data_IF_469485181800
#
_entry.id   IF_469485181800
#
_cell.length_a   1.000
_cell.length_b   1.000
_cell.length_c   1.000
_cell.angle_alpha   90.00
_cell.angle_beta   90.00
_cell.angle_gamma   90.00
#
_symmetry.space_group_name_H-M   'P 1'
#
loop_
_entity.id
_entity.type
_entity.pdbx_description
1 polymer ?
#
# COMPACT_ATOMS: atom_id res chain seq x y z
N UNK A 1 43.72 -9.95 36.90
CA UNK A 1 42.26 -9.91 36.82
C UNK A 1 42.03 -10.25 38.22
N UNK A 2 41.12 -9.14 38.56
CA UNK A 2 40.24 -9.16 39.80
C UNK A 2 39.22 -10.00 40.00
N UNK A 3 39.11 -10.55 41.11
CA UNK A 3 37.81 -11.71 41.66
C UNK A 3 36.61 -11.32 41.14
N UNK A 4 36.04 -9.78 40.85
CA UNK A 4 35.26 -9.00 40.44
C UNK A 4 35.35 -9.23 38.71
N UNK A 5 36.34 -8.98 38.24
CA UNK A 5 36.48 -9.61 36.31
C UNK A 5 35.99 -10.74 36.43
N UNK A 6 36.12 -12.04 37.18
CA UNK A 6 35.52 -13.06 36.98
C UNK A 6 34.22 -13.58 37.44
N UNK A 7 33.74 -12.81 38.14
CA UNK A 7 32.12 -12.70 38.66
C UNK A 7 31.42 -11.80 37.52
N UNK A 8 31.73 -10.91 36.83
CA UNK A 8 31.19 -10.72 36.39
C UNK A 8 30.92 -11.20 34.63
N UNK A 9 31.83 -11.86 34.36
CA UNK A 9 32.11 -12.73 33.57
C UNK A 9 31.33 -14.17 32.99
N UNK A 10 31.17 -14.59 34.39
CA UNK A 10 30.62 -15.48 34.27
C UNK A 10 29.04 -15.46 34.62
N UNK A 11 28.23 -14.28 35.39
CA UNK A 11 26.90 -14.09 34.79
C UNK A 11 26.56 -13.25 33.68
N UNK A 12 27.66 -12.77 32.92
CA UNK A 12 27.62 -12.47 31.14
C UNK A 12 27.24 -13.95 30.70
N UNK A 13 28.06 -14.86 30.62
CA UNK A 13 27.86 -16.06 30.27
C UNK A 13 26.67 -16.62 30.18
N UNK A 14 26.18 -16.73 31.74
CA UNK A 14 25.20 -17.32 32.19
C UNK A 14 23.33 -16.60 31.40
N UNK A 15 23.71 -15.06 31.59
CA UNK A 15 22.67 -14.72 30.92
C UNK A 15 22.88 -15.11 29.16
N UNK A 16 24.11 -14.75 28.65
CA UNK A 16 23.64 -15.32 26.98
C UNK A 16 23.55 -16.78 26.84
N UNK A 17 23.33 -17.92 27.73
CA UNK A 17 23.38 -19.09 27.77
C UNK A 17 21.65 -19.33 27.97
N UNK A 18 21.11 -18.58 28.90
CA UNK A 18 19.43 -18.58 29.23
C UNK A 18 18.67 -18.04 28.26
N UNK A 19 19.19 -16.95 27.03
CA UNK A 19 19.16 -16.40 26.08
C UNK A 19 18.67 -17.36 25.07
N UNK A 20 19.55 -18.01 24.70
CA UNK A 20 19.68 -19.10 23.94
C UNK A 20 18.97 -19.97 23.79
N UNK A 21 18.72 -20.41 25.59
CA UNK A 21 17.53 -21.71 25.92
C UNK A 21 16.54 -21.56 25.65
N UNK A 22 15.96 -19.76 25.61
CA UNK A 22 14.86 -18.94 25.52
C UNK A 22 14.21 -19.24 23.88
N UNK A 23 14.99 -18.70 23.53
CA UNK A 23 15.13 -18.69 21.56
C UNK A 23 14.93 -19.79 20.79
N UNK A 24 15.84 -20.76 21.74
CA UNK A 24 15.98 -22.36 21.29
C UNK A 24 14.18 -23.18 21.45
N UNK A 25 13.74 -22.50 22.59
CA UNK A 25 12.55 -22.83 23.17
C UNK A 25 11.40 -22.23 22.15
N UNK A 26 11.30 -21.27 22.10
CA UNK A 26 10.28 -19.94 21.07
C UNK A 26 10.31 -20.51 19.66
N UNK A 27 11.80 -21.27 19.13
CA UNK A 27 11.44 -21.87 17.95
C UNK A 27 11.19 -23.13 17.84
N UNK A 28 11.51 -23.92 18.91
CA UNK A 28 10.83 -25.22 19.22
C UNK A 28 9.55 -25.10 19.47
N UNK A 29 8.78 -24.17 19.28
CA UNK A 29 7.47 -24.52 19.39
C UNK A 29 6.66 -25.00 18.58
N UNK A 30 6.25 -26.10 18.43
CA UNK A 30 6.04 -27.02 17.21
C UNK A 30 4.76 -26.22 16.62
N UNK A 31 5.70 -25.71 15.06
CA UNK A 31 4.49 -25.17 14.44
C UNK A 31 3.58 -26.36 13.84
N UNK A 32 2.13 -26.27 15.06
CA UNK A 32 0.99 -26.56 14.33
C UNK A 32 0.57 -26.34 13.22
N UNK A 33 1.03 -27.22 11.92
CA UNK A 33 0.54 -26.96 10.69
C UNK A 33 -1.21 -26.57 10.82
N UNK A 34 -1.15 -25.54 11.04
CA UNK A 34 -2.40 -24.73 10.17
C UNK A 34 -2.69 -25.12 8.92
N UNK A 35 -3.33 -26.00 8.32
CA UNK A 35 -3.20 -26.62 7.22
C UNK A 35 -3.59 -25.47 6.52
N UNK A 36 -2.70 -25.43 4.69
CA UNK A 36 -2.88 -23.90 4.08
C UNK A 36 -4.23 -23.70 4.06
N UNK A 37 -4.58 -22.05 4.75
CA UNK A 37 -5.83 -21.41 4.53
C UNK A 37 -5.08 -20.52 3.58
N UNK A 38 -5.76 -21.17 2.51
CA UNK A 38 -5.28 -20.54 1.04
C UNK A 38 -6.20 -19.17 1.10
N UNK A 39 -5.63 -17.88 1.81
CA UNK A 39 -6.01 -16.80 2.00
C UNK A 39 -5.62 -16.26 0.36
N UNK A 40 -6.35 -15.87 -0.45
CA UNK A 40 -6.13 -15.39 -2.04
C UNK A 40 -5.11 -15.10 -1.68
N UNK A 41 -4.41 -15.66 -2.55
CA UNK A 41 -2.97 -14.71 -3.00
C UNK A 41 -3.09 -13.86 -4.36
N UNK A 42 -4.58 -13.12 -4.29
CA UNK A 42 -5.39 -12.27 -5.66
C UNK A 42 -5.00 -10.82 -5.62
N UNK A 43 -3.62 -10.45 -4.18
CA UNK A 43 -3.42 -8.63 -4.85
C UNK A 43 -1.79 -8.10 -4.77
N UNK A 44 -1.09 -9.28 -4.74
CA UNK A 44 0.01 -9.15 -5.30
C UNK A 44 0.42 -8.91 -7.00
N UNK A 45 -0.29 -9.33 -7.96
CA UNK A 45 0.26 -9.57 -9.19
C UNK A 45 0.19 -7.96 -9.63
N UNK A 46 -0.65 -6.90 -9.38
CA UNK A 46 -0.61 -5.53 -9.52
C UNK A 46 0.72 -4.49 -9.19
N UNK A 47 1.45 -5.07 -8.11
CA UNK A 47 3.05 -4.45 -7.40
C UNK A 47 4.01 -5.10 -8.22
N UNK A 48 4.03 -6.47 -9.23
CA UNK A 48 4.35 -6.41 -9.93
C UNK A 48 4.55 -6.19 -11.31
N UNK A 49 3.62 -6.26 -11.56
CA UNK A 49 3.30 -4.95 -13.05
C UNK A 49 3.29 -3.74 -13.12
N UNK A 50 3.29 -3.48 -11.88
CA UNK A 50 3.58 -1.68 -12.01
C UNK A 50 5.07 -1.62 -12.21
N UNK A 51 5.63 -2.32 -11.32
CA UNK A 51 7.33 -2.29 -10.90
C UNK A 51 8.00 -2.67 -12.66
N UNK A 52 7.01 -3.45 -13.52
CA UNK A 52 7.30 -3.62 -14.84
C UNK A 52 7.37 -2.94 -15.82
N UNK A 53 5.50 -2.13 -15.73
CA UNK A 53 5.49 -0.45 -16.17
C UNK A 53 6.85 0.27 -16.06
N UNK A 54 6.91 0.46 -14.75
CA UNK A 54 7.96 1.34 -14.07
C UNK A 54 9.63 1.21 -15.07
N UNK A 55 9.59 -0.10 -14.92
CA UNK A 55 11.05 -0.43 -15.29
C UNK A 55 10.86 -0.28 -16.72
N UNK A 56 9.82 -0.70 -17.18
CA UNK A 56 9.94 0.11 -18.92
C UNK A 56 9.71 1.40 -19.55
N UNK A 57 9.44 2.14 -18.57
CA UNK A 57 9.32 3.48 -19.07
C UNK A 57 10.98 4.23 -18.53
N UNK A 58 11.26 3.81 -17.67
CA UNK A 58 12.98 4.04 -17.53
C UNK A 58 13.88 3.95 -18.28
N UNK A 59 13.62 2.80 -18.81
CA UNK A 59 14.46 2.17 -19.86
C UNK A 59 13.95 2.71 -21.25
N UNK A 60 12.80 3.56 -21.24
CA UNK A 60 12.59 4.34 -22.77
C UNK A 60 13.64 6.03 -22.42
N UNK A 61 13.09 6.35 -21.05
CA UNK A 61 14.11 7.56 -20.48
C UNK A 61 15.51 7.21 -20.73
N UNK A 62 15.84 6.42 -20.63
CA UNK A 62 17.54 6.42 -20.79
C UNK A 62 17.73 5.93 -22.50
N UNK A 63 16.83 5.36 -22.87
CA UNK A 63 17.23 5.14 -24.29
C UNK A 63 17.19 6.51 -24.90
N UNK A 64 16.74 7.36 -24.79
CA UNK A 64 15.69 8.60 -25.76
C UNK A 64 17.09 9.17 -25.23
N UNK A 65 17.31 9.16 -23.75
CA UNK A 65 19.07 10.43 -23.38
C UNK A 65 20.08 9.68 -23.76
N UNK A 66 20.42 8.76 -24.29
CA UNK A 66 21.17 8.05 -24.81
C UNK A 66 21.44 8.53 -26.82
N UNK A 67 20.29 8.45 -27.07
CA UNK A 67 20.02 8.90 -28.72
C UNK A 67 20.41 10.37 -28.83
N UNK A 68 19.95 11.29 -27.99
CA UNK A 68 20.17 12.77 -27.79
C UNK A 68 22.18 12.87 -27.24
N UNK A 69 22.72 11.80 -27.06
CA UNK A 69 23.88 12.46 -26.49
C UNK A 69 24.63 12.03 -28.04
N UNK A 70 24.63 11.22 -28.20
CA UNK A 70 24.95 10.53 -29.80
C UNK A 70 24.37 11.60 -31.07
N UNK A 71 23.45 11.94 -30.41
CA UNK A 71 22.92 13.02 -31.71
C UNK A 71 23.62 14.68 -31.45
N UNK A 72 24.04 14.79 -30.42
CA UNK A 72 24.83 15.73 -30.07
C UNK A 72 26.55 15.99 -30.22
N UNK A 73 26.85 14.24 -30.11
CA UNK A 73 28.10 14.42 -30.45
C UNK A 73 28.66 14.06 -31.57
N UNK A 74 27.51 13.63 -32.63
CA UNK A 74 27.70 13.99 -34.65
C UNK A 74 27.60 15.22 -34.62
N UNK A 75 26.65 16.19 -34.24
CA UNK A 75 26.56 17.55 -34.13
C UNK A 75 27.97 18.03 -33.80
N UNK A 76 28.83 18.28 -33.23
CA UNK A 76 30.07 18.61 -32.55
C UNK A 76 31.11 18.12 -33.50
N UNK A 77 30.98 17.08 -34.01
CA UNK A 77 31.85 16.57 -34.89
C UNK A 77 31.82 17.02 -36.32
N UNK A 78 29.95 17.16 -36.64
CA UNK A 78 30.13 17.99 -37.66
C UNK A 78 30.46 19.76 -37.53
N UNK A 79 30.55 20.04 -37.01
CA UNK A 79 30.81 21.51 -36.33
C UNK A 79 32.36 21.36 -36.30
N UNK A 80 33.03 20.79 -36.02
CA UNK A 80 34.82 20.87 -35.61
C UNK A 80 35.46 20.29 -36.92
N UNK A 81 34.40 19.85 -37.73
CA UNK A 81 35.01 19.48 -39.48
C UNK A 81 34.56 20.72 -40.24
N UNK A 82 33.55 21.39 -40.25
CA UNK A 82 33.28 22.84 -40.62
C UNK A 82 34.31 24.14 -40.72
N UNK A 83 34.51 23.98 -39.42
CA UNK A 83 35.73 24.81 -38.75
C UNK A 83 36.88 24.72 -39.36
N UNK A 84 37.51 23.28 -39.34
CA UNK A 84 38.74 23.01 -39.99
C UNK A 84 38.21 22.88 -41.34
N UNK A 85 37.11 23.06 -41.85
CA UNK A 85 37.40 23.84 -43.99
C UNK A 85 37.13 24.96 -43.65
N UNK A 86 37.26 25.70 -42.72
CA UNK A 86 37.15 27.14 -42.78
C UNK A 86 38.26 27.98 -42.59
N UNK A 87 38.73 27.08 -41.76
CA UNK A 87 40.47 27.68 -41.44
C UNK A 87 41.55 27.20 -41.95
N UNK A 88 41.29 26.13 -42.96
CA UNK A 88 42.38 25.33 -44.19
C UNK A 88 42.26 26.27 -45.17
N UNK A 89 43.44 27.28 -45.42
CA UNK A 89 43.67 27.66 -46.21
C UNK A 89 43.84 27.49 -47.80
N UNK A 90 43.37 27.79 -48.97
CA UNK A 90 42.72 26.74 -50.52
C UNK A 90 44.08 26.25 -51.05
N UNK A 91 44.92 26.62 -50.32
CA UNK A 91 46.76 26.02 -50.63
C UNK A 91 47.10 24.83 -50.15
N UNK A 92 46.74 24.37 -48.96
CA UNK A 92 46.87 23.49 -48.14
C UNK A 92 46.56 22.09 -47.77
N UNK A 93 45.17 22.08 -49.02
CA UNK A 93 44.95 20.85 -48.83
C UNK A 93 45.74 19.76 -49.38
N UNK A 94 46.18 18.89 -48.24
CA UNK A 94 47.18 17.90 -48.29
C UNK A 94 46.92 17.07 -49.62
N UNK A 95 47.95 17.16 -50.61
CA UNK A 95 47.72 16.53 -52.30
C UNK A 95 46.93 15.08 -51.90
N UNK A 96 46.18 14.63 -52.31
CA UNK A 96 44.97 13.80 -52.52
C UNK A 96 45.67 12.70 -53.23
N UNK A 97 46.72 11.34 -52.37
CA UNK A 97 47.83 10.41 -52.98
C UNK A 97 46.64 9.48 -53.41
N UNK A 98 46.31 9.95 -54.80
CA UNK A 98 45.17 9.20 -55.36
C UNK A 98 45.77 7.60 -54.96
N UNK A 99 45.07 6.92 -54.51
CA UNK A 99 45.35 5.28 -54.62
C UNK A 99 45.51 4.97 -55.50
N UNK A 100 46.39 3.50 -55.63
CA UNK A 100 46.67 3.01 -57.13
C UNK A 100 45.54 2.58 -57.85
N UNK A 101 45.21 3.05 -59.07
CA UNK A 101 43.81 2.82 -59.70
C UNK A 101 44.42 0.77 -60.11
N UNK A 102 43.19 0.00 -58.57
CA UNK A 102 43.30 -1.52 -59.14
C UNK A 102 42.69 -1.70 -60.43
N UNK A 103 43.27 -1.81 -61.70
CA UNK A 103 42.33 -1.90 -62.58
C UNK A 103 41.16 -3.64 -62.32
N UNK A 104 40.19 -3.19 -62.89
CA UNK A 104 38.83 -4.39 -62.41
C UNK A 104 38.64 -5.90 -62.65
N UNK A 105 38.78 -6.67 -62.03
CA UNK A 105 38.22 -7.70 -62.52
C UNK A 105 36.65 -8.46 -62.45
N UNK A 106 36.15 -8.18 -63.74
CA UNK A 106 34.78 -8.35 -63.92
C UNK A 106 33.96 -8.96 -63.07
N UNK A 107 32.70 -8.41 -62.13
CA UNK A 107 31.78 -9.32 -61.53
C UNK A 107 30.64 -7.98 -61.60
N UNK A 108 29.93 -8.04 -62.83
CA UNK A 108 28.42 -7.39 -62.43
C UNK A 108 27.69 -7.19 -61.84
N UNK A 109 27.44 -6.42 -60.72
CA UNK A 109 26.15 -6.78 -60.12
C UNK A 109 25.95 -4.87 -59.96
N UNK A 110 24.94 -5.15 -61.10
CA UNK A 110 24.43 -3.13 -60.90
C UNK A 110 23.78 -2.73 -59.76
N UNK A 111 24.95 -1.64 -59.05
CA UNK A 111 24.65 -0.70 -58.10
C UNK A 111 23.45 -0.08 -58.34
N UNK A 112 22.01 -0.46 -57.78
CA UNK A 112 21.13 0.61 -57.80
C UNK A 112 21.53 1.70 -57.23
N UNK A 113 21.07 2.52 -58.96
CA UNK A 113 20.83 4.23 -58.86
C UNK A 113 20.34 4.54 -57.87
N UNK A 114 20.58 4.76 -56.29
CA UNK A 114 20.60 5.33 -55.71
C UNK A 114 21.95 6.78 -55.51
N UNK A 115 21.29 7.99 -56.48
CA UNK A 115 21.77 9.26 -56.54
C UNK A 115 21.83 9.76 -54.79
N UNK A 116 22.65 9.50 -54.20
CA UNK A 116 22.68 10.48 -52.77
C UNK A 116 21.77 11.97 -52.54
N UNK A 117 20.59 11.79 -52.04
CA UNK A 117 20.12 13.60 -52.17
C UNK A 117 21.36 14.35 -51.98
N UNK A 118 21.21 15.29 -52.74
CA UNK A 118 22.56 16.56 -52.48
C UNK A 118 22.24 17.23 -51.37
N UNK A 119 23.23 17.07 -50.44
CA UNK A 119 23.41 17.42 -48.82
C UNK A 119 23.65 18.64 -48.98
N UNK A 120 22.20 19.94 -49.32
CA UNK A 120 22.71 20.85 -49.33
C UNK A 120 23.01 21.47 -47.97
N UNK A 121 24.29 21.15 -47.45
CA UNK A 121 24.87 22.15 -46.77
C UNK A 121 24.19 23.65 -46.14
N UNK A 122 23.76 23.87 -44.73
CA UNK A 122 23.01 24.31 -44.37
C UNK A 122 24.15 25.66 -43.57
N UNK A 123 23.71 26.78 -43.71
CA UNK A 123 24.82 27.77 -43.53
C UNK A 123 25.02 27.46 -41.56
N UNK A 124 26.09 28.14 -41.56
CA UNK A 124 27.04 27.72 -40.20
C UNK A 124 25.94 28.33 -38.74
N UNK A 125 25.63 29.44 -39.45
CA UNK A 125 24.52 30.24 -38.49
C UNK A 125 23.20 29.06 -37.67
N UNK A 126 22.74 27.99 -38.69
CA UNK A 126 21.60 27.28 -38.37
C UNK A 126 22.56 26.05 -37.38
N UNK A 127 23.58 26.05 -37.65
CA UNK A 127 23.90 24.88 -37.06
C UNK A 127 24.87 25.14 -35.45
N UNK A 128 25.10 26.11 -35.66
CA UNK A 128 25.26 27.00 -34.11
C UNK A 128 24.18 27.61 -33.33
N UNK A 129 22.71 27.70 -33.52
CA UNK A 129 21.33 27.92 -33.30
C UNK A 129 20.95 25.91 -32.76
N UNK A 130 21.19 25.38 -33.64
CA UNK A 130 20.89 23.86 -33.76
C UNK A 130 21.62 23.60 -32.60
N UNK A 131 22.75 23.46 -32.33
CA UNK A 131 23.60 22.82 -31.04
C UNK A 131 23.23 23.73 -29.59
N UNK A 132 22.88 24.55 -30.01
CA UNK A 132 22.26 25.81 -28.47
C UNK A 132 21.09 25.21 -28.05
N UNK A 133 19.84 24.83 -28.97
CA UNK A 133 18.33 24.67 -29.07
C UNK A 133 18.63 23.07 -28.23
N UNK A 134 19.60 21.93 -29.00
CA UNK A 134 19.89 20.54 -28.58
C UNK A 134 20.40 20.40 -26.99
N UNK A 135 21.13 21.85 -26.99
CA UNK A 135 21.96 21.26 -25.22
C UNK A 135 20.69 21.97 -24.36
N UNK A 136 19.81 23.46 -24.47
CA UNK A 136 18.82 23.23 -24.05
C UNK A 136 17.76 22.69 -23.75
N UNK A 137 17.77 21.22 -25.04
CA UNK A 137 16.90 20.38 -24.71
C UNK A 137 17.60 19.51 -23.37
N UNK A 138 18.45 18.87 -23.43
CA UNK A 138 19.77 17.86 -22.88
C UNK A 138 19.64 18.91 -21.39
N UNK A 139 19.60 19.75 -21.24
CA UNK A 139 19.95 20.11 -19.54
C UNK A 139 18.32 20.20 -19.22
N UNK A 140 16.80 20.37 -19.78
CA UNK A 140 15.60 20.61 -19.85
C UNK A 140 15.39 18.45 -19.09
N UNK A 141 16.13 18.34 -20.15
CA UNK A 141 15.70 16.43 -19.61
C UNK A 141 16.49 15.73 -18.28
N UNK A 142 17.79 16.36 -18.11
CA UNK A 142 18.24 16.45 -17.16
C UNK A 142 18.01 16.86 -16.11
N UNK A 143 17.24 17.64 -16.23
CA UNK A 143 16.48 18.31 -14.62
C UNK A 143 15.21 17.26 -14.53
N UNK A 144 13.93 17.23 -15.41
CA UNK A 144 13.10 16.77 -15.38
C UNK A 144 13.55 14.91 -15.07
N UNK A 145 14.88 14.51 -15.19
CA UNK A 145 15.27 13.16 -14.95
C UNK A 145 15.46 13.29 -13.17
N UNK A 146 16.03 14.48 -12.50
CA UNK A 146 16.46 14.58 -11.76
C UNK A 146 15.42 14.55 -10.87
N UNK A 147 14.35 15.49 -11.37
CA UNK A 147 12.76 15.57 -10.13
C UNK A 147 12.47 14.03 -10.15
N UNK A 148 12.32 13.46 -11.37
CA UNK A 148 11.63 12.39 -11.17
C UNK A 148 12.33 11.37 -10.64
N UNK A 149 13.73 11.28 -10.19
CA UNK A 149 14.71 10.43 -9.78
C UNK A 149 14.46 10.83 -8.09
N UNK A 150 13.68 12.36 -7.93
CA UNK A 150 13.28 12.47 -6.23
C UNK A 150 12.00 12.10 -5.85
N UNK A 151 11.53 12.47 -6.72
CA UNK A 151 9.88 11.53 -6.26
C UNK A 151 10.13 10.07 -6.23
N UNK A 152 10.94 9.61 -7.36
CA UNK A 152 10.90 7.89 -6.76
C UNK A 152 11.90 7.56 -4.97
N UNK A 153 12.54 8.76 -4.82
CA UNK A 153 13.27 8.35 -3.84
C UNK A 153 11.91 8.76 -2.50
N UNK A 154 11.20 9.66 -2.24
CA UNK A 154 10.38 10.21 -1.83
C UNK A 154 8.96 8.80 -1.55
N UNK A 155 8.88 8.64 -2.71
CA UNK A 155 8.42 7.16 -3.02
C UNK A 155 8.41 5.84 -2.51
N UNK A 156 9.82 5.41 -2.23
CA UNK A 156 10.51 4.76 -1.86
C UNK A 156 10.03 4.91 -0.54
N UNK A 157 10.83 5.90 0.26
CA UNK A 157 10.40 6.31 1.47
C UNK A 157 9.75 6.17 2.52
N UNK A 158 7.84 6.60 1.67
CA UNK A 158 6.48 5.74 1.93
C UNK A 158 6.22 4.94 2.34
N UNK A 159 7.45 4.28 1.35
CA UNK A 159 6.64 2.15 1.21
C UNK A 159 7.22 2.27 2.29
N UNK A 160 8.63 2.22 2.43
CA UNK A 160 9.67 1.78 3.36
C UNK A 160 8.72 2.13 4.69
N UNK A 161 8.05 3.34 5.06
CA UNK A 161 7.20 3.90 6.06
C UNK A 161 5.88 3.40 6.38
N UNK A 162 5.70 2.72 5.35
CA UNK A 162 3.99 1.96 5.45
C UNK A 162 4.46 0.24 5.72
N UNK A 163 5.50 -0.05 5.39
CA UNK A 163 6.02 -1.24 5.57
C UNK A 163 6.12 -1.48 6.95
N UNK A 164 6.90 -0.51 7.99
CA UNK A 164 7.09 -0.24 9.29
C UNK A 164 5.79 -0.25 9.77
N UNK A 165 4.87 0.39 9.91
CA UNK A 165 3.91 0.42 10.15
C UNK A 165 2.97 -0.44 10.36
N UNK A 166 2.96 -1.58 9.26
CA UNK A 166 2.11 -2.97 8.91
C UNK A 166 2.77 -3.51 9.77
N UNK A 167 4.47 -3.36 9.67
CA UNK A 167 4.90 -4.72 11.22
C UNK A 167 4.38 -4.35 12.24
N UNK A 168 4.72 -3.29 12.99
CA UNK A 168 4.13 -2.40 14.04
C UNK A 168 2.63 -2.86 14.30
N UNK A 169 1.75 -2.76 13.31
CA UNK A 169 0.25 -3.31 13.82
C UNK A 169 0.21 -4.65 13.52
N UNK A 170 1.02 -5.03 12.89
CA UNK A 170 1.22 -6.88 13.36
C UNK A 170 1.46 -7.62 14.74
N UNK A 171 2.49 -7.10 15.01
CA UNK A 171 2.60 -7.01 16.29
C UNK A 171 1.90 -7.01 17.18
N UNK A 172 1.47 -5.84 17.55
CA UNK A 172 0.32 -5.14 18.49
C UNK A 172 -0.86 -6.11 18.03
N UNK A 173 -1.16 -6.71 16.94
CA UNK A 173 -2.61 -7.98 16.46
C UNK A 173 -2.04 -9.03 17.85
N UNK A 174 -0.96 -9.46 17.11
CA UNK A 174 -0.53 -10.36 17.72
C UNK A 174 -0.28 -10.33 19.50
N UNK A 175 -0.06 -9.67 19.94
CA UNK A 175 0.12 -9.25 21.62
C UNK A 175 -1.41 -9.38 21.94
N UNK A 176 -2.48 -8.89 21.06
CA UNK A 176 -4.16 -8.19 21.45
C UNK A 176 -4.61 -10.29 21.32
N UNK A 177 -3.87 -11.31 20.33
CA UNK A 177 -4.24 -12.53 20.68
C UNK A 177 -3.96 -13.14 21.53
N UNK A 178 -2.38 -12.81 22.11
CA UNK A 178 -1.91 -13.49 23.40
C UNK A 178 -2.99 -13.08 24.63
N UNK A 179 -2.99 -11.86 24.45
CA UNK A 179 -4.09 -11.59 25.28
C UNK A 179 -5.05 -11.88 25.65
N UNK A 180 -6.25 -11.97 24.38
CA UNK A 180 -7.32 -12.65 24.39
C UNK A 180 -7.15 -13.91 24.85
N UNK A 181 -6.28 -14.67 24.45
CA UNK A 181 -6.14 -16.11 24.59
C UNK A 181 -5.82 -16.44 26.12
N UNK A 182 -5.53 -15.31 26.81
CA UNK A 182 -4.98 -15.42 28.13
C UNK A 182 -6.44 -14.83 29.39
N UNK A 183 -6.97 -14.12 28.48
CA UNK A 183 -8.31 -13.91 28.71
C UNK A 183 -9.13 -14.80 29.32
N UNK A 184 -9.19 -15.73 28.31
CA UNK A 184 -10.10 -16.94 27.48
C UNK A 184 -9.42 -17.80 28.23
N UNK A 185 -8.71 -18.47 29.01
CA UNK A 185 -7.73 -18.98 30.21
C UNK A 185 -8.45 -18.63 31.10
N UNK A 186 -8.31 -17.33 32.00
CA UNK A 186 -8.98 -16.92 32.84
C UNK A 186 -9.98 -17.41 32.85
N UNK A 187 -11.08 -17.16 32.30
CA UNK A 187 -12.55 -17.26 32.17
C UNK A 187 -12.89 -18.54 32.42
N UNK A 188 -12.00 -19.51 31.37
CA UNK A 188 -12.47 -20.83 32.06
C UNK A 188 -12.13 -21.27 33.48
N UNK A 189 -10.76 -20.97 33.67
CA UNK A 189 -10.27 -21.26 34.69
C UNK A 189 -11.76 -20.82 36.10
N UNK A 190 -11.83 -19.18 36.10
CA UNK A 190 -13.14 -19.18 36.78
C UNK A 190 -14.72 -20.02 36.91
N UNK A 191 -15.18 -20.22 35.66
CA UNK A 191 -16.16 -21.02 35.19
C UNK A 191 -15.72 -22.64 36.37
N UNK A 192 -14.83 -23.09 36.05
CA UNK A 192 -14.32 -24.49 36.66
C UNK A 192 -14.63 -23.87 38.37
N UNK A 193 -14.11 -23.32 38.71
CA UNK A 193 -14.53 -22.64 39.99
C UNK A 193 -15.73 -22.33 40.62
N UNK A 194 -16.20 -21.41 39.59
CA UNK A 194 -17.93 -21.16 39.91
C UNK A 194 -18.59 -22.53 40.07
N UNK A 195 -18.80 -23.64 39.19
CA UNK A 195 -19.09 -24.82 38.94
C UNK A 195 -18.70 -25.54 40.37
N UNK A 196 -17.51 -25.66 40.86
CA UNK A 196 -17.17 -26.59 42.09
C UNK A 196 -18.01 -25.69 43.28
N UNK A 197 -17.96 -24.56 43.37
CA UNK A 197 -19.14 -23.56 44.40
C UNK A 197 -20.57 -24.13 44.98
N UNK A 198 -20.78 -24.37 43.26
CA UNK A 198 -22.66 -24.84 43.22
C UNK A 198 -22.28 -26.30 43.47
N UNK A 199 -21.29 -27.12 43.46
CA UNK A 199 -21.44 -28.65 43.80
C UNK A 199 -21.58 -28.21 45.42
N UNK A 200 -20.78 -27.40 46.25
CA UNK A 200 -20.21 -27.44 47.99
C UNK A 200 -21.67 -26.65 48.19
N UNK A 201 -22.75 -26.12 47.16
CA UNK A 201 -23.70 -25.12 47.74
C UNK A 201 -24.81 -26.24 48.58
N UNK A 202 -25.15 -26.22 49.43
CA UNK A 202 -26.73 -26.87 50.00
C UNK A 202 -27.61 -27.16 48.88
N UNK A 203 -28.36 -28.23 49.03
CA UNK A 203 -29.03 -28.04 47.60
C UNK A 203 -30.71 -27.28 48.41
N UNK A 204 -30.84 -26.42 47.47
CA UNK A 204 -31.62 -24.97 47.79
C UNK A 204 -32.34 -26.16 48.29
N UNK A 205 -33.42 -25.52 49.37
CA UNK A 205 -34.37 -26.44 50.27
C UNK A 205 -35.30 -26.31 49.16
N UNK A 206 -36.22 -27.94 48.96
CA UNK A 206 -36.96 -27.61 48.10
C UNK A 206 -38.71 -26.94 48.25
N UNK A 207 -38.75 -26.27 47.57
CA UNK A 207 -39.98 -25.34 47.96
C UNK A 207 -41.42 -26.51 48.28
N UNK A 208 -41.24 -26.90 49.49
CA UNK A 208 -42.28 -27.45 50.43
C UNK A 208 -43.34 -26.91 49.94
N UNK A 209 -44.27 -28.26 48.93
CA UNK A 209 -45.61 -27.31 48.13
C UNK A 209 -46.72 -27.12 49.66
N UNK A 210 -46.61 -25.34 49.83
CA UNK A 210 -47.97 -25.21 50.12
C UNK A 210 -48.52 -25.10 48.74
N UNK A 211 -49.25 -26.17 48.70
CA UNK A 211 -49.97 -26.56 48.10
C UNK A 211 -51.78 -26.36 49.10
N UNK A 212 -52.22 -25.35 49.17
CA UNK A 212 -53.87 -24.68 49.51
C UNK A 212 -53.58 -23.24 49.23
N UNK A 213 -54.89 -22.47 48.36
CA UNK A 213 -54.80 -21.16 48.11
C UNK A 213 -54.83 -20.22 47.52
N UNK A 214 -54.26 -20.33 46.53
CA UNK A 214 -54.05 -19.34 45.18
C UNK A 214 -55.36 -19.23 44.61
N UNK A 215 -56.86 -18.82 45.39
CA UNK A 215 -57.83 -18.96 44.43
C UNK A 215 -57.96 -18.44 43.08
N UNK A 216 -58.64 -19.22 41.83
CA UNK A 216 -59.10 -18.52 40.86
C UNK A 216 -59.01 -16.66 41.05
N UNK A 217 -58.26 -16.07 40.05
CA UNK A 217 -58.67 -15.15 39.57
C UNK A 217 -58.86 -15.37 37.75
N UNK A 218 -60.16 -14.59 37.60
CA UNK A 218 -60.87 -15.00 36.59
C UNK A 218 -60.23 -14.35 35.44
N UNK A 219 -60.89 -15.58 33.87
CA UNK A 219 -60.66 -15.16 32.98
C UNK A 219 -61.57 -14.14 32.82
N UNK A 220 -60.92 -12.59 32.54
CA UNK A 220 -61.76 -11.60 31.75
C UNK A 220 -61.26 -11.85 31.04
N UNK A 221 -62.44 -12.00 30.13
CA UNK A 221 -63.08 -11.33 28.53
C UNK A 221 -62.19 -10.73 27.94
N UNK A 222 -61.74 -11.04 26.70
CA UNK A 222 -61.71 -10.22 25.53
C UNK A 222 -62.20 -9.12 25.44
N UNK A 223 -61.59 -7.83 25.54
CA UNK A 223 -61.65 -6.90 25.48
C UNK A 223 -60.81 -6.36 23.59
N UNK A 224 -61.35 -6.06 22.64
CA UNK A 224 -61.03 -5.63 21.72
C UNK A 224 -60.28 -4.17 22.07
N UNK A 225 -59.46 -3.83 22.33
CA UNK A 225 -59.20 -1.99 22.60
C UNK A 225 -57.92 -1.99 21.34
N UNK A 226 -58.86 -0.64 20.51
CA UNK A 226 -57.98 -0.18 19.33
C UNK A 226 -56.88 0.42 19.46
N UNK A 227 -55.49 -0.11 19.24
CA UNK A 227 -54.25 0.54 18.41
C UNK A 227 -53.61 2.03 19.37
N UNK A 228 -53.03 1.59 20.96
CA UNK A 228 -52.54 2.44 21.12
C UNK A 228 -51.21 1.41 21.95
N UNK A 229 -49.85 1.92 21.15
CA UNK A 229 -48.74 1.41 21.40
C UNK A 229 -48.06 1.89 22.90
N UNK A 230 -48.66 0.99 23.63
CA UNK A 230 -48.21 1.52 25.16
C UNK A 230 -46.73 1.16 25.07
N UNK A 231 -46.45 1.92 25.97
CA UNK A 231 -44.77 2.99 26.13
C UNK A 231 -43.97 1.70 26.79
N UNK A 232 -43.05 1.33 25.97
CA UNK A 232 -42.16 -0.04 25.80
C UNK A 232 -41.68 -0.34 26.87
N UNK A 233 -41.71 -1.97 27.18
CA UNK A 233 -40.88 -2.70 27.69
C UNK A 233 -39.32 -2.24 27.62
N UNK A 234 -39.08 -1.66 29.06
CA UNK A 234 -37.34 -1.15 29.24
C UNK A 234 -36.70 -2.12 28.47
N UNK A 235 -35.45 -2.15 27.54
CA UNK A 235 -35.42 -2.97 26.71
C UNK A 235 -34.26 -3.56 27.65
N UNK A 236 -34.81 -5.27 27.45
CA UNK A 236 -33.86 -6.18 27.95
C UNK A 236 -32.07 -5.95 27.88
N UNK A 237 -31.38 -5.79 28.99
CA UNK A 237 -30.17 -5.97 28.68
C UNK A 237 -29.63 -6.51 27.63
N UNK A 238 -29.16 -5.72 26.42
CA UNK A 238 -28.89 -6.26 25.26
C UNK A 238 -27.83 -7.93 25.83
N UNK A 239 -27.87 -9.06 25.60
CA UNK A 239 -27.18 -10.16 25.19
C UNK A 239 -25.68 -9.47 24.97
N UNK A 240 -24.36 -10.47 25.69
CA UNK A 240 -23.40 -9.99 25.28
C UNK A 240 -23.21 -10.08 23.95
N UNK A 241 -23.75 -10.99 23.87
CA UNK A 241 -23.66 -11.06 21.99
C UNK A 241 -24.20 -10.07 20.77
N UNK A 242 -25.05 -9.35 21.26
CA UNK A 242 -26.04 -8.64 21.10
C UNK A 242 -24.98 -7.31 20.74
N UNK A 243 -24.28 -7.02 21.98
CA UNK A 243 -23.47 -5.57 22.54
C UNK A 243 -22.10 -6.09 21.23
N UNK A 244 -21.69 -7.26 20.97
CA UNK A 244 -20.94 -7.29 20.16
C UNK A 244 -21.16 -7.50 18.56
N UNK A 245 -22.38 -7.95 18.18
CA UNK A 245 -23.07 -7.96 17.24
C UNK A 245 -22.81 -6.06 16.98
N UNK A 246 -23.25 -5.49 17.53
CA UNK A 246 -23.46 -4.11 17.55
C UNK A 246 -22.08 -3.27 17.23
N UNK A 247 -21.27 -3.94 18.10
CA UNK A 247 -19.59 -3.15 18.04
C UNK A 247 -19.08 -3.85 16.66
N UNK A 248 -19.11 -4.95 16.44
CA UNK A 248 -18.91 -5.52 14.83
C UNK A 248 -19.48 -5.07 14.17
N UNK A 249 -20.65 -4.18 13.81
CA UNK A 249 -21.74 -3.82 12.45
C UNK A 249 -21.07 -2.23 12.82
N UNK A 250 -20.41 -1.83 13.54
CA UNK A 250 -20.04 -0.18 13.72
C UNK A 250 -18.70 -0.29 12.65
N UNK A 251 -18.20 -1.23 13.58
CA UNK A 251 -16.51 -1.15 12.84
C UNK A 251 -16.87 -1.81 11.62
N UNK A 252 -17.81 -2.33 10.98
CA UNK A 252 -17.37 -2.85 9.76
C UNK A 252 -18.02 -1.70 8.57
N UNK A 253 -19.06 -0.93 9.47
CA UNK A 253 -19.50 0.39 8.89
C UNK A 253 -17.80 1.58 8.56
N UNK A 254 -17.48 1.10 9.90
CA UNK A 254 -15.93 2.65 9.42
C UNK A 254 -15.23 2.15 9.26
N UNK A 255 -14.65 0.94 8.48
CA UNK A 255 -13.87 0.18 7.36
C UNK A 255 -14.30 0.37 6.31
N UNK A 256 -16.14 0.45 5.79
CA UNK A 256 -16.72 0.28 4.73
C UNK A 256 -16.90 2.08 4.24
N UNK A 257 -16.40 2.99 5.32
CA UNK A 257 -16.33 4.40 5.13
C UNK A 257 -14.82 4.62 4.98
N UNK A 258 -14.08 4.20 5.12
CA UNK A 258 -12.23 4.54 4.93
C UNK A 258 -12.14 3.50 3.67
N UNK A 259 -12.70 2.91 2.78
CA UNK A 259 -12.68 2.45 1.96
C UNK A 259 -13.26 3.21 0.75
N UNK A 260 -14.01 3.52 1.25
CA UNK A 260 -14.94 4.67 0.25
C UNK A 260 -14.34 6.03 0.19
N UNK A 261 -14.06 6.34 1.41
CA UNK A 261 -12.90 7.55 1.63
C UNK A 261 -11.69 7.31 0.73
N UNK A 262 -10.70 6.13 0.77
CA UNK A 262 -9.75 5.95 -0.19
C UNK A 262 -10.22 5.71 -1.54
N UNK A 263 -10.92 5.09 -2.29
CA UNK A 263 -11.68 4.73 -3.48
C UNK A 263 -11.50 6.50 -4.18
N UNK A 264 -12.89 6.86 -3.16
CA UNK A 264 -12.90 7.99 -4.22
C UNK A 264 -11.33 8.83 -4.35
N UNK A 265 -10.52 9.21 -3.29
CA UNK A 265 -9.48 9.63 -3.79
C UNK A 265 -8.51 9.23 -4.73
N UNK A 266 -8.85 8.39 -5.12
CA UNK A 266 -8.15 7.59 -6.38
C UNK A 266 -8.75 8.01 -7.62
N UNK A 267 -10.20 7.86 -7.44
CA UNK A 267 -11.58 8.11 -8.38
C UNK A 267 -11.13 9.61 -8.44
N UNK A 268 -10.73 10.71 -8.18
CA UNK A 268 -10.45 11.71 -8.19
C UNK A 268 -12.45 12.47 -8.20
N UNK A 269 -11.65 13.92 -8.77
CA UNK A 269 -12.95 14.72 -7.83
C UNK A 269 -14.23 14.59 -9.18
N UNK A 270 -15.60 14.02 -8.57
CA UNK A 270 -16.88 13.97 -9.40
C UNK A 270 -16.79 12.30 -10.12
N UNK A 271 -16.10 11.40 -9.54
CA UNK A 271 -15.62 9.90 -9.63
C UNK A 271 -17.31 9.50 -9.02
N UNK A 272 -16.88 8.12 -9.02
CA UNK A 272 -18.37 7.52 -9.27
C UNK A 272 -19.22 7.18 -7.96
N UNK A 273 -18.34 7.61 -6.88
CA UNK A 273 -18.40 7.80 -5.70
C UNK A 273 -18.97 9.07 -5.08
N UNK A 274 -17.97 9.85 -5.84
CA UNK A 274 -18.94 11.44 -5.18
C UNK A 274 -20.92 11.17 -5.74
N UNK A 275 -20.73 10.72 -7.11
CA UNK A 275 -22.11 11.05 -7.06
C UNK A 275 -23.17 10.37 -6.04
N UNK A 276 -22.52 9.19 -6.10
CA UNK A 276 -23.30 8.23 -5.32
C UNK A 276 -23.88 8.67 -3.95
N UNK A 277 -22.59 9.78 -3.32
CA UNK A 277 -22.39 10.76 -2.05
C UNK A 277 -23.52 11.98 -2.10
N UNK A 278 -23.18 12.22 -3.45
CA UNK A 278 -24.33 13.28 -3.77
C UNK A 278 -25.89 13.21 -3.93
N UNK A 279 -25.91 11.63 -4.40
CA UNK A 279 -27.53 11.61 -4.51
C UNK A 279 -28.00 10.47 -3.04
N UNK A 280 -27.56 10.68 -2.00
CA UNK A 280 -27.96 9.76 -0.92
C UNK A 280 -28.73 10.68 -0.27
N UNK A 281 -29.57 10.27 0.41
CA UNK A 281 -30.85 11.04 0.91
C UNK A 281 -29.87 11.78 2.32
N UNK A 282 -30.21 13.00 2.72
CA UNK A 282 -29.53 13.10 4.30
C UNK A 282 -30.35 12.91 5.21
N UNK A 283 -29.53 12.08 6.54
CA UNK A 283 -29.90 11.25 7.51
C UNK A 283 -31.34 12.49 8.41
N UNK A 284 -32.23 11.72 8.59
CA UNK A 284 -33.57 12.70 9.26
C UNK A 284 -32.66 12.68 10.79
N UNK A 285 -32.53 14.44 10.62
CA UNK A 285 -32.01 14.89 11.94
C UNK A 285 -32.48 15.44 13.49
N UNK A 286 -31.99 13.74 13.50
CA UNK A 286 -32.23 13.30 15.06
C UNK A 286 -30.91 12.97 15.80
N UNK A 287 -31.18 14.12 16.98
CA UNK A 287 -29.87 14.04 17.67
C UNK A 287 -29.27 12.65 18.12
N UNK A 288 -29.79 11.63 17.53
CA UNK A 288 -28.82 10.33 18.14
C UNK A 288 -29.27 9.43 17.77
N UNK A 289 -29.14 9.58 16.17
CA UNK A 289 -29.29 8.19 15.07
C UNK A 289 -27.82 7.90 14.70
N UNK A 290 -27.24 6.76 14.83
CA UNK A 290 -25.84 6.45 14.28
C UNK A 290 -25.39 7.53 12.78
N UNK A 291 -24.20 7.78 12.99
CA UNK A 291 -23.93 8.44 11.93
C UNK A 291 -23.55 7.62 11.01
N UNK A 292 -24.55 8.28 9.83
CA UNK A 292 -24.51 7.36 8.22
C UNK A 292 -23.17 6.96 7.67
N UNK A 293 -23.35 5.67 7.37
CA UNK A 293 -21.75 5.63 6.48
C UNK A 293 -21.27 6.85 5.41
N UNK A 294 -22.23 7.61 4.80
CA UNK A 294 -22.06 8.43 4.11
C UNK A 294 -21.52 9.94 4.40
N UNK A 295 -22.39 10.19 5.76
CA UNK A 295 -21.45 11.05 7.19
C UNK A 295 -20.42 10.85 7.73
N UNK A 296 -19.84 9.54 7.29
CA UNK A 296 -18.39 9.10 8.09
C UNK A 296 -17.38 9.39 7.09
N UNK A 297 -17.73 8.97 5.51
CA UNK A 297 -16.71 9.65 4.51
C UNK A 297 -16.70 10.63 4.35
N UNK A 298 -17.88 11.71 4.24
CA UNK A 298 -17.17 13.37 4.48
C UNK A 298 -16.74 13.74 5.26
N UNK A 299 -16.91 12.87 6.48
CA UNK A 299 -15.84 13.55 7.78
C UNK A 299 -14.38 13.29 7.76
N UNK A 300 -14.35 11.83 6.87
CA UNK A 300 -12.72 11.27 7.28
C UNK A 300 -12.20 11.76 5.54
N UNK A 301 -13.02 12.62 4.87
CA UNK A 301 -12.70 13.32 3.80
C UNK A 301 -12.19 14.96 3.57
N UNK A 302 -12.89 15.48 4.76
CA UNK A 302 -12.59 16.64 5.42
C UNK A 302 -11.53 16.31 6.46
N UNK A 303 -10.96 15.35 7.27
CA UNK A 303 -10.01 15.57 7.81
C UNK A 303 -8.55 15.07 7.12
N UNK A 304 -8.87 14.59 5.95
CA UNK A 304 -7.83 14.28 5.35
C UNK A 304 -7.43 15.29 3.87
N UNK A 305 -8.31 16.30 4.27
CA UNK A 305 -8.08 17.25 3.45
C UNK A 305 -7.14 18.67 3.78
N UNK A 306 -7.30 18.77 5.43
CA UNK A 306 -6.50 19.54 6.38
C UNK A 306 -4.73 18.90 6.48
#
# INVERSE_FOLDING_TARGET
>A
MSEIDLTQAAIAVGAVLVALIVLATVLRRPRRRRGPVKLAAATRPDRDLLRAEFAIELRRVEVRAERLAEELRVARIEIARLQHQRFTPPGQQPARKEPPQQVPASGRIEPSLYAPPAVQEAPPAVADERVAALQAELEAARQSASTAAAEQRALAERLASVERALTEARETADSRRIDAAAASFRATALNAELDQLKAFAPPAPKPEGNGADAAALPQAAAVADDGQPLAGDPPVPATIEEVEAALLRERLSDLAAEVAAVTATIEGRGGRIDAILADGPPAPGGVSAAATLADKIRRLRERTAT
#
